data_IF_933909030457
#
_entry.id   IF_933909030457
#
_cell.length_a   1.000
_cell.length_b   1.000
_cell.length_c   1.000
_cell.angle_alpha   90.00
_cell.angle_beta   90.00
_cell.angle_gamma   90.00
#
_symmetry.space_group_name_H-M   'P 1'
#
loop_
_entity.id
_entity.type
_entity.pdbx_description
1 polymer ?
#
# COMPACT_ATOMS: atom_id res chain seq x y z
N UNK A 1 -2.05 12.78 -9.19
CA UNK A 1 -2.43 11.83 -9.57
C UNK A 1 -4.34 12.19 -9.51
N UNK A 2 -5.27 11.51 -10.18
CA UNK A 2 -6.68 12.23 -10.45
C UNK A 2 -6.89 11.95 -9.11
N UNK A 3 -7.15 11.33 -8.29
CA UNK A 3 -7.57 11.11 -6.93
C UNK A 3 -7.41 11.71 -5.62
N UNK A 4 -5.84 11.47 -5.52
CA UNK A 4 -5.46 12.09 -4.51
C UNK A 4 -5.41 13.24 -3.73
N UNK A 5 -5.25 14.72 -5.03
CA UNK A 5 -5.97 15.71 -4.72
C UNK A 5 -7.70 15.63 -3.97
N UNK A 6 -8.20 15.38 -4.50
CA UNK A 6 -9.67 14.99 -3.89
C UNK A 6 -10.09 14.41 -2.47
N UNK A 7 -9.29 13.50 -2.17
CA UNK A 7 -9.23 12.46 -1.30
C UNK A 7 -8.43 13.69 0.33
N UNK A 8 -7.19 14.31 -0.09
CA UNK A 8 -6.37 15.16 0.97
C UNK A 8 -7.80 16.51 1.02
N UNK A 9 -8.23 17.25 0.27
CA UNK A 9 -8.74 18.23 0.60
C UNK A 9 -10.27 17.92 0.86
N UNK A 10 -11.55 16.70 0.56
CA UNK A 10 -11.98 16.28 1.26
C UNK A 10 -12.01 15.55 2.76
N UNK A 11 -10.75 15.64 3.22
CA UNK A 11 -10.31 14.50 4.55
C UNK A 11 -10.53 13.47 4.79
N UNK A 12 -11.14 12.55 3.15
CA UNK A 12 -11.86 11.50 2.85
C UNK A 12 -10.61 10.08 3.42
N UNK A 13 -10.80 9.38 4.16
CA UNK A 13 -9.91 7.95 4.05
C UNK A 13 -10.50 7.13 2.75
N UNK A 14 -9.07 6.75 1.92
CA UNK A 14 -9.44 6.22 0.41
C UNK A 14 -9.71 4.70 0.70
N UNK A 15 -10.54 4.36 1.04
CA UNK A 15 -11.55 3.16 1.60
C UNK A 15 -11.11 2.20 0.27
N UNK A 16 -11.59 2.44 -1.19
CA UNK A 16 -11.32 2.03 -2.59
C UNK A 16 -9.74 1.64 -2.81
N UNK A 17 -9.14 2.10 -2.31
CA UNK A 17 -7.63 2.07 -2.86
C UNK A 17 -6.93 0.92 -1.73
N UNK A 18 -7.44 1.37 -0.25
CA UNK A 18 -7.11 0.17 0.63
C UNK A 18 -7.39 -0.84 0.43
N UNK A 19 -9.09 -1.03 0.11
CA UNK A 19 -9.13 -2.81 -0.23
C UNK A 19 -8.57 -3.46 -1.65
N UNK A 20 -8.21 -2.84 -2.76
CA UNK A 20 -7.37 -3.03 -3.63
C UNK A 20 -6.36 -3.27 -2.92
N UNK A 21 -5.40 -2.68 -2.28
CA UNK A 21 -4.23 -3.01 -1.42
C UNK A 21 -4.58 -4.24 -0.80
N UNK A 22 -5.28 -4.42 0.18
CA UNK A 22 -6.02 -5.62 0.31
C UNK A 22 -5.77 -6.97 -0.51
N UNK A 23 -6.58 -6.65 -1.58
CA UNK A 23 -6.88 -7.93 -2.45
C UNK A 23 -5.21 -7.96 -3.06
N UNK A 24 -4.52 -6.99 -3.45
CA UNK A 24 -2.96 -7.56 -3.96
C UNK A 24 -2.46 -8.02 -2.84
N UNK A 25 -2.57 -7.95 -1.37
CA UNK A 25 -2.10 -9.05 -0.48
C UNK A 25 -0.45 -8.05 -0.35
N UNK A 26 -0.89 -7.15 -0.16
CA UNK A 26 0.32 -6.34 0.25
C UNK A 26 0.88 -6.02 1.16
N UNK A 27 -0.34 -5.89 2.83
CA UNK A 27 -0.13 -6.27 4.02
C UNK A 27 0.03 -7.33 4.56
N UNK A 28 0.68 -8.29 3.84
CA UNK A 28 1.20 -9.68 3.70
C UNK A 28 2.41 -9.65 3.22
N UNK A 29 3.14 -8.75 2.34
CA UNK A 29 4.11 -8.70 1.36
C UNK A 29 4.96 -9.30 1.49
N UNK A 30 5.78 -8.76 3.07
CA UNK A 30 6.81 -9.65 3.15
C UNK A 30 7.28 -10.91 4.08
N UNK A 31 5.47 -11.43 4.48
CA UNK A 31 5.27 -12.48 5.12
C UNK A 31 5.76 -13.95 4.65
N UNK A 32 5.85 -14.88 5.27
CA UNK A 32 5.85 -16.48 4.57
C UNK A 32 4.74 -16.65 3.88
N UNK A 33 5.18 -17.48 2.38
CA UNK A 33 4.02 -17.91 1.90
C UNK A 33 3.11 -19.19 2.85
N UNK A 34 3.68 -19.56 3.77
CA UNK A 34 3.49 -20.98 4.70
C UNK A 34 2.37 -19.78 5.38
N UNK A 35 2.70 -18.78 6.04
CA UNK A 35 1.22 -17.67 6.78
C UNK A 35 0.73 -17.53 6.04
N UNK A 36 0.28 -17.38 4.73
CA UNK A 36 -0.31 -17.25 3.81
C UNK A 36 -0.21 -15.21 3.82
N UNK A 37 1.16 -15.23 3.52
CA UNK A 37 1.52 -13.65 2.61
C UNK A 37 2.26 -13.93 1.72
N UNK A 38 2.78 -13.08 0.52
CA UNK A 38 3.56 -13.15 -0.39
C UNK A 38 5.09 -13.88 -0.72
N UNK A 39 5.81 -13.26 0.79
CA UNK A 39 6.90 -13.95 0.45
C UNK A 39 7.95 -12.95 0.31
N UNK A 40 7.50 -12.10 0.02
CA UNK A 40 8.87 -10.92 -1.10
C UNK A 40 10.06 -10.09 -0.34
N UNK A 41 11.30 -10.65 -1.10
CA UNK A 41 12.19 -9.81 -0.01
C UNK A 41 11.62 -8.26 0.08
N UNK A 42 12.89 -7.76 0.91
CA UNK A 42 12.56 -6.13 1.33
C UNK A 42 13.05 -5.64 -0.06
N UNK A 43 13.88 -5.31 -0.96
CA UNK A 43 14.25 -4.81 -1.98
C UNK A 43 12.99 -4.85 -3.05
N UNK A 44 12.13 -5.79 -3.16
CA UNK A 44 10.87 -6.00 -4.04
C UNK A 44 10.05 -5.09 -3.21
N UNK A 45 9.58 -5.02 -2.03
CA UNK A 45 8.68 -4.49 -1.00
C UNK A 45 8.99 -3.20 -1.13
N UNK A 46 10.54 -2.72 -1.21
CA UNK A 46 10.73 -1.12 -0.73
C UNK A 46 10.28 -0.72 -2.05
N UNK A 47 10.62 -1.07 -3.58
CA UNK A 47 10.05 -0.71 -4.89
C UNK A 47 8.64 -0.95 -5.06
N UNK A 48 7.88 -1.44 -4.23
CA UNK A 48 6.20 -1.37 -4.20
C UNK A 48 6.02 0.30 -3.56
N UNK A 49 6.79 -0.10 -2.69
CA UNK A 49 6.30 1.25 -1.85
C UNK A 49 6.69 2.83 -2.28
N UNK A 50 7.94 2.69 -3.35
CA UNK A 50 8.65 3.84 -3.74
C UNK A 50 7.55 4.30 -5.05
N UNK A 51 6.70 3.10 -5.42
CA UNK A 51 5.94 3.33 -6.59
C UNK A 51 4.50 3.90 -6.17
N UNK A 52 4.08 3.67 -5.32
CA UNK A 52 2.58 3.76 -4.12
C UNK A 52 3.34 5.52 -3.61
N UNK A 53 4.04 5.77 -3.33
CA UNK A 53 4.57 7.18 -3.05
C UNK A 53 4.75 8.30 -4.28
N UNK A 54 5.41 7.78 -5.27
CA UNK A 54 5.42 8.36 -6.86
C UNK A 54 3.99 9.13 -6.99
N UNK A 55 3.12 8.22 -6.78
CA UNK A 55 1.63 8.73 -6.92
C UNK A 55 0.98 9.50 -6.29
N UNK A 56 1.07 8.97 -4.67
CA UNK A 56 0.46 9.62 -3.63
C UNK A 56 1.09 9.29 -2.19
N UNK A 57 2.06 10.19 -1.43
CA UNK A 57 2.63 9.73 -0.50
C UNK A 57 2.23 8.96 0.79
N UNK A 58 0.73 10.22 1.15
CA UNK A 58 0.22 9.27 2.40
C UNK A 58 -0.62 8.12 2.14
N UNK A 59 -0.71 7.74 1.30
CA UNK A 59 -1.54 6.49 1.24
C UNK A 59 -0.40 5.30 1.58
N UNK A 60 1.08 5.22 0.96
CA UNK A 60 1.95 4.63 1.39
C UNK A 60 2.16 4.61 2.83
N UNK A 61 1.75 5.44 3.42
CA UNK A 61 1.73 5.31 5.30
C UNK A 61 0.41 4.34 5.59
N UNK A 62 -0.27 3.81 5.17
CA UNK A 62 -1.18 2.89 5.05
C UNK A 62 -0.23 1.64 5.16
N UNK A 63 0.30 1.08 4.54
CA UNK A 63 0.99 -0.12 4.17
C UNK A 63 2.68 -0.41 5.27
N UNK A 64 3.02 1.37 5.59
CA UNK A 64 4.61 0.97 6.32
C UNK A 64 4.09 0.52 7.45
N UNK A 65 2.73 1.14 8.41
CA UNK A 65 2.62 0.97 9.39
C UNK A 65 1.87 -0.73 10.05
N UNK A 66 1.74 -1.50 9.39
CA UNK A 66 1.33 -2.45 9.56
C UNK A 66 2.30 -3.63 8.78
N UNK A 67 3.32 -3.46 8.70
CA UNK A 67 5.03 -3.88 8.37
C UNK A 67 5.44 -4.08 10.15
#
# INVERSE_FOLDING_TARGET
>A
MPVASRYEHDDEYPHDLVERMRELGLFGATIPVEYGGLGLDYTTYAMIVEEICRGWMSLSGVLNTHL
#
